data_IF_250084532525
#
_entry.id   IF_250084532525
#
_cell.length_a   1.000
_cell.length_b   1.000
_cell.length_c   1.000
_cell.angle_alpha   90.00
_cell.angle_beta   90.00
_cell.angle_gamma   90.00
#
_symmetry.space_group_name_H-M   'P 1'
#
loop_
_entity.id
_entity.type
_entity.pdbx_description
1 polymer ?
#
# COMPACT_ATOMS: atom_id res chain seq x y z
N UNK A 1 3.46 -14.74 3.41
CA UNK A 1 4.34 -13.74 3.19
C UNK A 1 4.63 -13.50 1.86
N UNK A 2 4.73 -12.40 1.09
CA UNK A 2 5.14 -12.22 -0.35
C UNK A 2 6.98 -11.83 0.08
N UNK A 3 8.25 -11.97 -0.56
CA UNK A 3 9.29 -11.74 -0.15
C UNK A 3 10.16 -12.08 -2.06
N UNK A 4 11.23 -10.98 -2.49
CA UNK A 4 12.08 -11.15 -3.40
C UNK A 4 12.99 -12.94 -3.33
N UNK A 5 14.18 -12.72 -4.17
CA UNK A 5 14.74 -14.26 -4.18
C UNK A 5 16.04 -13.33 -3.39
N UNK A 6 15.70 -12.85 -2.43
CA UNK A 6 17.50 -12.65 -1.39
C UNK A 6 17.65 -13.86 -1.01
N UNK A 7 18.88 -13.87 -0.70
CA UNK A 7 19.43 -15.25 0.11
C UNK A 7 18.83 -15.36 1.24
N UNK A 8 18.62 -14.23 1.97
CA UNK A 8 18.33 -14.12 3.40
C UNK A 8 17.07 -14.88 3.90
N UNK A 9 16.07 -14.86 2.70
CA UNK A 9 14.92 -15.13 2.71
C UNK A 9 14.72 -16.46 1.91
N UNK A 10 15.52 -16.91 1.32
CA UNK A 10 15.38 -18.16 0.94
C UNK A 10 16.62 -19.52 2.39
N UNK A 11 17.04 -18.72 2.87
CA UNK A 11 17.60 -19.74 3.85
C UNK A 11 16.78 -20.74 4.73
N UNK A 12 17.24 -21.75 4.79
CA UNK A 12 16.99 -22.79 5.69
C UNK A 12 16.02 -22.62 6.90
N UNK A 13 17.18 -21.87 7.23
CA UNK A 13 16.55 -21.37 9.23
C UNK A 13 15.20 -20.53 9.27
N UNK A 14 15.27 -19.82 8.45
CA UNK A 14 14.25 -18.76 7.98
C UNK A 14 13.02 -19.60 7.43
N UNK A 15 12.98 -20.48 6.18
CA UNK A 15 11.89 -21.08 5.64
C UNK A 15 11.07 -21.91 7.00
N UNK A 16 12.31 -22.64 8.09
CA UNK A 16 11.78 -23.75 8.84
C UNK A 16 10.68 -22.82 9.85
N UNK A 17 11.38 -21.17 10.24
CA UNK A 17 10.71 -20.09 11.26
C UNK A 17 9.43 -20.15 10.44
N UNK A 18 9.10 -19.51 9.09
CA UNK A 18 7.44 -19.50 8.42
C UNK A 18 6.61 -20.63 8.32
N UNK A 19 7.74 -22.04 7.97
CA UNK A 19 6.54 -23.10 8.37
C UNK A 19 5.81 -23.31 9.64
N UNK A 20 6.88 -23.23 11.35
CA UNK A 20 6.47 -22.76 12.78
C UNK A 20 4.98 -22.00 12.83
N UNK A 21 5.40 -20.57 12.18
CA UNK A 21 4.32 -19.69 12.17
C UNK A 21 3.02 -19.75 11.61
N UNK A 22 3.34 -21.01 10.60
CA UNK A 22 2.27 -21.15 9.67
C UNK A 22 1.89 -20.16 8.57
N UNK A 23 2.93 -19.60 8.02
CA UNK A 23 2.78 -18.53 7.55
C UNK A 23 2.79 -19.25 6.04
N UNK A 24 2.07 -18.95 5.19
CA UNK A 24 2.63 -19.34 3.36
C UNK A 24 3.24 -18.09 2.93
N UNK A 25 4.48 -19.03 1.95
CA UNK A 25 5.41 -18.04 1.31
C UNK A 25 5.12 -18.28 -0.08
N UNK A 26 5.45 -16.90 -0.68
CA UNK A 26 5.68 -16.93 -2.19
C UNK A 26 6.58 -15.87 -2.42
N UNK A 27 6.88 -15.83 -3.78
CA UNK A 27 8.49 -15.46 -3.65
C UNK A 27 8.06 -14.57 -5.51
N UNK A 28 8.77 -13.83 -5.40
CA UNK A 28 9.02 -12.77 -6.90
C UNK A 28 9.20 -13.62 -7.74
N UNK A 29 8.96 -13.47 -8.89
CA UNK A 29 9.24 -14.40 -10.07
C UNK A 29 10.35 -14.14 -10.73
N UNK A 30 11.93 -14.70 -11.41
CA UNK A 30 13.00 -14.21 -12.11
C UNK A 30 12.91 -12.95 -12.86
N UNK A 31 13.72 -12.04 -12.88
CA UNK A 31 13.52 -10.82 -13.48
C UNK A 31 11.98 -10.10 -13.90
N UNK A 32 11.41 -10.64 -13.14
CA UNK A 32 9.97 -9.57 -12.68
C UNK A 32 9.99 -8.48 -12.07
N UNK A 33 10.41 -7.38 -12.04
CA UNK A 33 10.41 -6.63 -11.52
C UNK A 33 9.00 -5.72 -10.61
N UNK A 34 7.97 -6.06 -11.32
CA UNK A 34 6.41 -5.94 -11.25
C UNK A 34 6.07 -6.85 -9.61
N UNK A 35 6.88 -7.78 -9.84
CA UNK A 35 6.25 -8.56 -8.96
C UNK A 35 6.79 -8.12 -7.21
N UNK A 36 7.23 -7.46 -7.41
CA UNK A 36 7.91 -6.22 -6.04
C UNK A 36 7.97 -5.00 -6.01
N UNK A 37 7.07 -4.44 -7.17
CA UNK A 37 6.16 -3.07 -7.00
C UNK A 37 5.70 -2.11 -5.74
N UNK A 38 5.21 -3.23 -4.76
CA UNK A 38 5.26 -2.26 -3.32
C UNK A 38 6.17 -2.00 -2.68
N UNK A 39 7.00 -2.81 -2.36
CA UNK A 39 8.19 -2.58 -1.99
C UNK A 39 9.31 -1.50 -2.79
N UNK A 40 9.30 -1.59 -4.02
CA UNK A 40 10.15 -0.66 -4.25
C UNK A 40 9.12 0.57 -4.13
N UNK A 41 7.82 0.95 -4.71
CA UNK A 41 7.27 1.89 -4.11
C UNK A 41 7.48 2.42 -2.55
N UNK A 42 7.97 1.66 -1.63
CA UNK A 42 7.68 2.12 -0.41
C UNK A 42 9.45 2.27 -0.04
N UNK A 43 10.19 1.49 -0.48
CA UNK A 43 11.64 2.63 -0.88
C UNK A 43 11.69 3.54 -1.03
N UNK A 44 11.03 3.78 -2.36
CA UNK A 44 11.18 5.38 -2.96
C UNK A 44 10.13 6.38 -1.82
N UNK A 45 8.77 5.77 -1.86
CA UNK A 45 8.46 7.04 -0.66
C UNK A 45 9.85 7.36 0.47
N UNK A 46 10.35 6.10 1.39
CA UNK A 46 11.32 6.66 2.00
C UNK A 46 12.60 7.38 1.70
N UNK A 47 13.27 7.04 0.74
CA UNK A 47 14.12 7.14 0.28
C UNK A 47 14.55 9.32 -0.24
N UNK A 48 12.95 9.20 -0.69
CA UNK A 48 12.62 10.57 -1.09
C UNK A 48 11.76 11.39 -0.38
N UNK A 49 11.90 10.84 1.05
CA UNK A 49 11.23 12.00 1.98
C UNK A 49 12.23 13.15 2.23
N UNK A 50 11.80 14.28 2.83
CA UNK A 50 12.79 15.22 3.03
C UNK A 50 13.65 15.73 3.81
N UNK A 51 13.07 14.27 4.76
CA UNK A 51 14.08 14.27 6.25
C UNK A 51 14.62 13.43 6.41
N UNK A 52 15.04 12.79 4.90
CA UNK A 52 15.94 11.45 4.61
C UNK A 52 17.19 11.34 4.52
N UNK A 53 18.43 11.36 5.26
CA UNK A 53 19.83 11.94 5.63
C UNK A 53 20.66 11.35 4.53
N UNK A 54 19.93 10.25 3.68
CA UNK A 54 21.13 9.65 2.40
C UNK A 54 21.58 8.83 3.15
N UNK A 55 22.18 8.58 4.11
CA UNK A 55 22.94 7.55 5.20
C UNK A 55 22.80 7.86 6.66
N UNK A 56 23.18 6.65 7.65
CA UNK A 56 22.99 6.88 8.82
C UNK A 56 24.06 6.90 9.70
N UNK A 57 24.78 7.56 10.73
CA UNK A 57 25.89 6.93 11.35
C UNK A 57 25.56 5.97 12.00
N UNK A 58 25.26 4.52 11.76
CA UNK A 58 24.66 3.53 12.70
C UNK A 58 23.74 3.32 13.21
N UNK A 59 23.25 2.63 14.05
CA UNK A 59 21.89 1.71 14.01
C UNK A 59 20.75 2.74 14.79
N UNK A 60 21.23 3.39 16.17
CA UNK A 60 20.47 4.35 16.69
C UNK A 60 19.78 5.38 16.07
N UNK A 61 20.42 6.32 14.95
CA UNK A 61 20.04 7.11 14.37
C UNK A 61 19.46 6.75 13.29
N UNK A 62 19.31 5.49 12.50
CA UNK A 62 18.77 4.55 11.57
C UNK A 62 17.18 4.30 12.27
N UNK A 63 17.05 3.39 13.79
CA UNK A 63 15.91 3.52 14.48
C UNK A 63 15.39 4.59 14.82
N UNK A 64 15.82 5.46 14.93
CA UNK A 64 15.05 6.84 15.04
C UNK A 64 14.21 7.52 13.89
N UNK A 65 14.84 7.78 13.16
CA UNK A 65 14.35 8.07 12.05
C UNK A 65 13.30 7.55 11.84
N UNK A 66 13.50 6.09 11.47
CA UNK A 66 12.30 5.14 10.93
C UNK A 66 11.13 4.99 11.75
N UNK A 67 11.12 5.18 13.12
CA UNK A 67 10.06 5.20 14.10
C UNK A 67 9.31 6.12 13.64
N UNK A 68 10.07 7.42 14.00
CA UNK A 68 9.02 8.79 12.93
C UNK A 68 8.99 8.64 11.45
N UNK A 69 9.40 8.07 10.49
CA UNK A 69 8.74 7.90 9.31
C UNK A 69 7.83 7.40 9.33
N UNK A 70 7.63 5.69 10.00
CA UNK A 70 6.48 5.29 9.95
C UNK A 70 5.17 5.27 10.47
N UNK A 71 5.84 6.05 11.96
CA UNK A 71 4.25 6.90 12.68
C UNK A 71 4.06 7.72 11.42
N UNK A 72 4.61 8.76 10.90
CA UNK A 72 3.95 9.60 10.10
C UNK A 72 3.11 9.02 8.91
N UNK A 73 3.96 7.98 8.06
CA UNK A 73 3.71 7.01 6.87
C UNK A 73 2.18 6.18 7.28
N UNK A 74 2.07 5.77 8.44
CA UNK A 74 0.95 4.97 8.49
C UNK A 74 -0.27 5.90 9.10
N UNK A 75 -0.04 7.12 9.88
CA UNK A 75 -1.04 8.44 10.22
C UNK A 75 -0.99 9.46 9.03
N UNK A 76 -0.56 10.10 8.52
CA UNK A 76 -0.39 11.20 7.74
C UNK A 76 -1.01 11.07 6.53
N UNK A 77 0.88 10.29 5.83
CA UNK A 77 0.58 9.84 4.43
C UNK A 77 -0.26 9.33 3.97
N UNK A 78 -0.80 9.62 3.00
CA UNK A 78 -2.09 9.27 1.89
C UNK A 78 -1.37 8.64 0.16
N UNK A 79 -2.29 7.45 0.36
CA UNK A 79 -2.05 6.60 -0.57
C UNK A 79 -2.72 6.77 -1.77
N UNK A 80 -2.67 6.88 -2.61
CA UNK A 80 -3.36 6.62 -4.39
C UNK A 80 -3.66 4.99 -4.46
N UNK A 81 -3.29 4.15 -4.21
CA UNK A 81 -3.56 2.98 -4.15
C UNK A 81 -4.92 2.57 -2.94
N UNK A 82 -4.54 3.26 -2.04
CA UNK A 82 -6.25 2.97 -0.95
C UNK A 82 -6.91 4.07 -1.09
N UNK A 83 -7.29 4.86 -2.02
CA UNK A 83 -8.27 6.28 -2.06
C UNK A 83 -7.85 7.54 -1.61
N UNK A 84 -6.27 7.77 -1.36
CA UNK A 84 -6.04 8.67 -0.78
C UNK A 84 -6.41 8.69 0.82
N UNK A 85 -6.11 7.50 1.45
CA UNK A 85 -6.25 7.33 2.75
C UNK A 85 -4.95 7.07 3.14
N UNK A 86 -5.35 7.09 4.80
CA UNK A 86 -3.82 6.25 5.39
C UNK A 86 -3.85 4.92 5.79
N UNK A 87 -3.01 4.46 6.08
CA UNK A 87 -2.96 2.94 6.23
C UNK A 87 -3.43 3.00 7.81
N UNK A 88 -3.46 3.56 8.35
CA UNK A 88 -4.37 3.18 9.76
C UNK A 88 -5.77 3.39 9.28
N UNK A 89 -6.15 4.48 8.84
CA UNK A 89 -7.87 4.58 8.28
C UNK A 89 -8.30 3.08 7.97
N UNK A 90 -7.22 2.83 7.20
CA UNK A 90 -7.99 1.13 6.46
C UNK A 90 -8.09 0.20 7.67
N UNK A 91 -6.73 0.10 8.12
CA UNK A 91 -6.12 -1.21 9.23
C UNK A 91 -7.59 -0.71 10.21
N UNK A 92 -8.04 0.62 10.60
CA UNK A 92 -8.69 0.16 12.05
C UNK A 92 -10.43 0.15 11.27
N UNK A 93 -10.50 0.47 10.21
CA UNK A 93 -12.06 0.08 9.99
C UNK A 93 -12.56 1.52 9.46
N UNK A 94 -12.02 2.49 9.60
CA UNK A 94 -12.56 4.01 9.51
C UNK A 94 -12.63 4.76 8.41
N UNK A 95 -12.20 3.65 7.42
CA UNK A 95 -12.09 3.71 5.86
C UNK A 95 -13.45 4.86 5.20
N UNK A 96 -14.05 3.59 5.40
CA UNK A 96 -15.82 4.34 5.01
C UNK A 96 -16.14 5.21 5.42
N UNK A 97 -16.30 5.83 6.57
CA UNK A 97 -16.96 6.55 6.96
C UNK A 97 -15.68 7.90 6.54
N UNK A 98 -14.58 8.20 6.36
CA UNK A 98 -13.67 8.99 5.49
C UNK A 98 -14.03 9.46 4.11
N UNK A 99 -14.14 8.12 3.61
CA UNK A 99 -15.08 8.52 2.25
C UNK A 99 -16.18 8.85 1.89
N UNK A 100 -16.99 8.70 2.97
CA UNK A 100 -18.33 9.39 3.07
C UNK A 100 -18.31 11.17 3.52
N UNK A 101 -17.63 11.32 4.52
CA UNK A 101 -16.94 12.82 4.11
C UNK A 101 -16.45 13.16 2.92
N UNK A 102 -15.49 12.62 2.27
CA UNK A 102 -14.54 13.07 0.96
C UNK A 102 -15.50 13.19 -0.11
N UNK A 103 -17.00 12.43 0.06
CA UNK A 103 -18.15 12.38 -1.01
C UNK A 103 -18.54 13.89 -0.69
N UNK A 104 -19.41 13.97 0.51
CA UNK A 104 -19.69 15.26 1.04
C UNK A 104 -19.35 16.40 0.76
N UNK A 105 -17.67 16.93 0.91
CA UNK A 105 -17.22 17.46 0.25
C UNK A 105 -16.99 17.71 -0.99
N UNK A 106 -16.80 17.19 -1.60
CA UNK A 106 -16.98 17.03 -2.87
C UNK A 106 -18.28 17.80 -3.21
N UNK A 107 -19.73 17.56 -3.34
CA UNK A 107 -20.47 17.49 -3.40
C UNK A 107 -20.64 19.03 -3.28
N UNK A 108 -20.11 19.30 -1.86
CA UNK A 108 -20.24 20.81 -1.53
C UNK A 108 -19.76 21.45 -2.35
N UNK A 109 -18.26 21.51 -2.70
CA UNK A 109 -17.04 21.86 -3.76
C UNK A 109 -18.00 22.34 -5.06
N UNK A 110 -18.36 20.93 -6.04
CA UNK A 110 -19.42 21.02 -6.72
C UNK A 110 -20.73 21.73 -6.65
N UNK A 111 -21.02 22.02 -5.85
CA UNK A 111 -22.34 22.20 -5.45
C UNK A 111 -21.73 24.51 -5.68
N UNK A 112 -21.02 24.37 -5.08
CA UNK A 112 -20.27 26.03 -5.48
C UNK A 112 -19.91 26.62 -6.25
N UNK A 113 -19.44 25.75 -7.23
CA UNK A 113 -18.28 25.65 -8.02
C UNK A 113 -18.31 25.09 -9.23
N UNK A 114 -19.65 24.79 -9.85
CA UNK A 114 -20.02 23.31 -10.88
C UNK A 114 -18.99 23.49 -12.32
N UNK A 115 -18.47 24.60 -12.27
CA UNK A 115 -17.65 25.04 -13.69
C UNK A 115 -16.41 24.24 -13.84
N UNK A 116 -15.76 24.07 -12.46
CA UNK A 116 -14.47 23.80 -11.99
C UNK A 116 -14.79 22.37 -12.37
N UNK A 117 -15.70 21.37 -12.43
CA UNK A 117 -15.98 20.03 -12.99
C UNK A 117 -16.22 19.46 -14.49
N UNK A 118 -15.34 20.03 -15.15
CA UNK A 118 -15.54 19.66 -16.73
C UNK A 118 -15.62 18.13 -16.70
N UNK A 119 -15.23 17.32 -16.18
CA UNK A 119 -15.98 15.41 -16.06
C UNK A 119 -17.38 15.46 -15.76
N UNK A 120 -18.22 16.23 -14.79
CA UNK A 120 -18.99 16.24 -14.35
C UNK A 120 -19.39 15.99 -12.43
N UNK A 121 -20.53 15.10 -12.00
CA UNK A 121 -20.72 15.57 -10.62
C UNK A 121 -19.27 14.40 -10.45
N UNK A 122 -18.32 14.92 -8.97
CA UNK A 122 -17.42 14.27 -8.73
C UNK A 122 -18.05 13.22 -7.99
N UNK A 123 -17.13 11.79 -7.85
CA UNK A 123 -17.50 10.47 -7.05
C UNK A 123 -15.72 10.30 -6.49
N UNK A 124 -16.21 9.88 -5.50
CA UNK A 124 -14.86 9.22 -4.48
C UNK A 124 -14.79 7.78 -5.19
N UNK A 125 -13.45 7.36 -5.54
CA UNK A 125 -12.87 6.24 -5.85
C UNK A 125 -13.26 5.17 -4.40
N UNK A 126 -13.86 4.03 -4.18
CA UNK A 126 -13.89 3.16 -3.09
C UNK A 126 -12.63 2.79 -3.16
N UNK A 127 -12.45 2.29 -1.80
CA UNK A 127 -11.39 0.87 -1.95
C UNK A 127 -11.19 -0.07 -2.76
N UNK A 128 -10.31 -0.76 -3.06
CA UNK A 128 -10.01 -1.75 -3.80
C UNK A 128 -10.26 -3.05 -2.73
N UNK A 129 -11.29 -4.20 -3.39
CA UNK A 129 -11.93 -4.83 -2.44
C UNK A 129 -10.91 -6.14 -2.40
N UNK A 130 -9.98 -6.03 -3.55
CA UNK A 130 -8.43 -7.21 -3.58
C UNK A 130 -7.25 -6.28 -4.34
N UNK A 131 -6.50 -6.80 -4.02
CA UNK A 131 -5.08 -6.30 -4.89
C UNK A 131 -4.32 -7.25 -5.10
N UNK A 132 -4.02 -7.19 -6.40
CA UNK A 132 -3.14 -8.08 -6.93
C UNK A 132 -1.96 -7.78 -7.13
N UNK A 133 -0.92 -8.88 -6.94
CA UNK A 133 0.45 -8.86 -7.53
C UNK A 133 0.32 -10.12 -8.56
N UNK A 134 0.02 -8.86 -10.14
CA UNK A 134 -0.11 -9.73 -11.57
C UNK A 134 -1.27 -11.00 -11.33
N UNK A 135 -2.24 -10.43 -10.78
CA UNK A 135 -3.47 -11.18 -11.09
C UNK A 135 -4.07 -12.06 -12.02
N UNK A 136 -4.83 -12.93 -11.72
CA UNK A 136 -5.53 -13.85 -13.26
C UNK A 136 -6.07 -12.73 -14.36
N UNK A 137 -6.10 -13.31 -15.60
CA UNK A 137 -6.86 -12.88 -16.66
C UNK A 137 -7.71 -12.10 -16.31
N UNK A 138 -8.43 -10.66 -16.85
CA UNK A 138 -9.70 -10.83 -16.82
C UNK A 138 -11.39 -11.64 -16.38
N UNK A 139 -10.78 -12.56 -17.32
CA UNK A 139 -11.53 -13.90 -18.15
C UNK A 139 -11.77 -14.74 -17.46
N UNK A 140 -10.72 -15.25 -16.32
CA UNK A 140 -10.83 -15.99 -15.06
C UNK A 140 -11.38 -15.67 -14.05
N UNK A 141 -11.73 -14.82 -14.06
CA UNK A 141 -11.98 -14.49 -12.82
C UNK A 141 -13.73 -14.67 -12.19
N UNK A 142 -14.28 -14.78 -13.36
CA UNK A 142 -15.63 -14.97 -13.57
C UNK A 142 -16.06 -16.60 -13.11
N UNK A 143 -15.10 -17.46 -13.05
CA UNK A 143 -14.95 -18.79 -13.28
C UNK A 143 -14.68 -19.62 -11.61
N UNK A 144 -14.52 -18.52 -10.66
CA UNK A 144 -13.87 -18.83 -9.42
C UNK A 144 -14.53 -18.58 -8.29
N UNK A 145 -15.91 -18.11 -8.81
CA UNK A 145 -17.16 -17.39 -7.72
C UNK A 145 -18.17 -18.03 -8.09
N UNK A 146 -18.14 -19.84 -8.59
CA UNK A 146 -19.09 -20.70 -8.70
C UNK A 146 -18.99 -22.23 -8.05
N UNK A 147 -18.51 -22.07 -6.91
CA UNK A 147 -18.34 -23.17 -5.90
C UNK A 147 -18.56 -22.66 -4.38
#
# INVERSE_FOLDING_TARGET
MHNDRGSEFIADDVSKLFETLDVARSFSRPRTANDNAYSESQFKTTKYHPDYPGAFDGFEPAWAYFETFFAWYNSDHRHSGIAWLTPELVHTGQATQMLDRHQVAKELAFAANPERFVNGRPHVTPLPEEVWINGPPADEKTEGLRH
#
